data_IF_350317535724
#
_entry.id   IF_350317535724
#
_cell.length_a   1.000
_cell.length_b   1.000
_cell.length_c   1.000
_cell.angle_alpha   90.00
_cell.angle_beta   90.00
_cell.angle_gamma   90.00
#
_symmetry.space_group_name_H-M   'P 1'
#
loop_
_entity.id
_entity.type
_entity.pdbx_description
1 polymer ?
#
# COMPACT_ATOMS: atom_id res chain seq x y z
N UNK A 1 6.40 16.42 9.85
CA UNK A 1 5.55 15.78 8.70
C UNK A 1 4.00 15.40 9.12
N UNK A 2 4.12 14.25 10.16
CA UNK A 2 2.95 13.45 10.06
C UNK A 2 1.94 14.32 10.78
N UNK A 3 2.65 15.49 11.65
CA UNK A 3 1.39 16.54 12.61
C UNK A 3 1.07 17.66 11.42
N UNK A 4 1.98 18.42 10.65
CA UNK A 4 1.69 19.15 9.67
C UNK A 4 0.67 18.58 8.84
N UNK A 5 0.57 17.54 8.83
CA UNK A 5 -0.48 16.61 7.19
C UNK A 5 -2.11 16.38 7.98
N UNK A 6 -1.58 16.24 9.47
CA UNK A 6 -3.02 16.08 10.62
C UNK A 6 -3.66 17.86 10.42
N UNK A 7 -3.02 18.73 10.13
CA UNK A 7 -3.97 19.75 10.53
C UNK A 7 -4.82 19.85 9.59
N UNK A 8 -6.18 20.73 9.73
CA UNK A 8 -7.19 20.87 9.01
C UNK A 8 -7.16 22.27 7.88
N UNK A 9 -7.17 22.32 6.58
CA UNK A 9 -7.70 22.92 5.72
C UNK A 9 -9.30 22.90 4.94
N UNK A 10 -9.49 24.24 5.13
CA UNK A 10 -10.83 24.46 4.31
C UNK A 10 -10.52 24.14 2.66
N UNK A 11 -10.98 23.46 1.80
CA UNK A 11 -11.16 22.83 0.32
C UNK A 11 -12.36 23.08 0.02
N UNK A 12 -12.76 23.80 -1.39
CA UNK A 12 -14.36 23.49 -2.29
C UNK A 12 -13.64 22.44 -3.17
N UNK A 13 -15.35 21.94 -2.82
CA UNK A 13 -15.74 20.75 -3.68
C UNK A 13 -16.63 20.69 -4.52
N UNK A 14 -16.79 21.74 -5.16
CA UNK A 14 -17.99 22.45 -6.34
C UNK A 14 -18.40 23.73 -5.68
N UNK A 15 -19.87 23.24 -5.25
CA UNK A 15 -20.94 24.83 -4.24
C UNK A 15 -20.08 24.87 -2.85
N UNK A 16 -19.79 23.28 -2.40
CA UNK A 16 -19.69 23.09 -0.52
C UNK A 16 -18.15 23.14 -0.34
N UNK A 17 -18.09 23.70 0.92
CA UNK A 17 -16.68 23.73 1.80
C UNK A 17 -16.68 22.53 2.66
N UNK A 18 -15.52 22.38 2.79
CA UNK A 18 -14.92 20.68 3.83
C UNK A 18 -14.50 21.30 4.50
N UNK A 19 -13.61 20.98 5.77
CA UNK A 19 -12.96 20.98 6.10
C UNK A 19 -12.00 20.06 6.77
N UNK A 20 -11.52 19.99 6.00
CA UNK A 20 -10.67 18.08 6.03
C UNK A 20 -8.45 18.61 6.46
N UNK A 21 -8.28 17.18 6.72
CA UNK A 21 -6.44 17.25 6.91
C UNK A 21 -5.88 17.68 5.35
N UNK A 22 -4.91 18.35 5.55
CA UNK A 22 -3.88 18.29 4.43
C UNK A 22 -3.52 17.31 3.79
N UNK A 23 -3.59 16.36 4.29
CA UNK A 23 -2.89 15.05 3.74
C UNK A 23 -4.56 14.17 2.82
N UNK A 24 -5.71 14.55 3.52
CA UNK A 24 -6.70 14.14 2.66
C UNK A 24 -7.42 15.31 1.32
N UNK A 25 -7.13 16.65 1.72
CA UNK A 25 -6.79 17.40 0.72
C UNK A 25 -6.21 17.36 -0.55
N UNK A 26 -4.96 16.82 -0.21
CA UNK A 26 -3.74 16.42 -1.45
C UNK A 26 -3.88 15.00 -1.95
N UNK A 27 -4.91 14.19 -1.58
CA UNK A 27 -5.13 12.56 -2.23
C UNK A 27 -6.24 12.75 -2.99
N UNK A 28 -7.37 14.17 -2.45
CA UNK A 28 -8.82 14.51 -3.42
C UNK A 28 -7.67 15.07 -5.07
N UNK A 29 -6.73 15.79 -4.19
CA UNK A 29 -6.50 16.59 -5.46
C UNK A 29 -5.80 15.81 -6.82
N UNK A 30 -5.19 14.69 -6.17
CA UNK A 30 -4.32 13.92 -7.10
C UNK A 30 -5.00 12.68 -7.60
N UNK A 31 -6.36 12.37 -6.95
CA UNK A 31 -7.71 11.72 -7.53
C UNK A 31 -8.07 12.57 -8.91
N UNK A 32 -8.62 13.59 -8.09
CA UNK A 32 -9.10 14.49 -9.64
C UNK A 32 -8.40 14.69 -10.74
N UNK A 33 -6.70 14.77 -10.65
CA UNK A 33 -5.96 15.43 -11.55
C UNK A 33 -5.92 13.85 -12.41
N UNK A 34 -6.19 12.68 -11.60
CA UNK A 34 -6.18 11.34 -12.07
C UNK A 34 -7.14 11.02 -12.90
N UNK A 35 -8.33 11.76 -12.69
CA UNK A 35 -9.67 10.74 -13.21
C UNK A 35 -9.79 12.52 -14.34
N UNK A 36 -9.13 13.02 -14.41
CA UNK A 36 -8.81 14.04 -15.78
C UNK A 36 -8.05 13.57 -16.77
N UNK A 37 -7.28 12.16 -16.26
CA UNK A 37 -6.27 11.81 -17.41
C UNK A 37 -4.31 12.08 -17.29
N UNK A 38 -4.19 12.91 -15.93
CA UNK A 38 -3.20 13.15 -15.28
C UNK A 38 -2.21 11.77 -15.40
N UNK A 39 -1.85 11.21 -16.15
CA UNK A 39 -0.87 10.00 -15.86
C UNK A 39 0.11 10.04 -14.65
N UNK A 40 0.66 11.25 -14.83
CA UNK A 40 1.36 11.18 -13.28
C UNK A 40 0.81 10.81 -11.97
N UNK A 41 -0.12 11.45 -11.88
CA UNK A 41 -0.95 11.30 -11.19
C UNK A 41 -1.83 10.13 -10.37
N UNK A 42 -2.10 9.58 -11.97
CA UNK A 42 -2.53 8.02 -11.82
C UNK A 42 -1.72 7.18 -11.28
N UNK A 43 -0.60 6.82 -11.95
CA UNK A 43 0.70 6.15 -11.19
C UNK A 43 0.82 6.51 -9.76
N UNK A 44 1.02 7.45 -9.45
CA UNK A 44 1.50 7.40 -8.41
C UNK A 44 0.67 7.27 -7.08
N UNK A 45 -1.19 7.45 -7.35
CA UNK A 45 -2.00 6.81 -6.64
C UNK A 45 -2.05 5.15 -7.20
N UNK A 46 -2.08 4.52 -7.99
CA UNK A 46 -1.43 3.17 -8.05
C UNK A 46 -0.28 2.60 -7.32
N UNK A 47 0.66 3.07 -7.30
CA UNK A 47 1.79 2.80 -6.05
C UNK A 47 1.96 2.83 -5.13
N UNK A 48 1.09 4.65 -4.37
CA UNK A 48 0.66 4.00 -2.98
C UNK A 48 -0.25 2.99 -2.43
N UNK A 49 -1.44 2.92 -3.38
CA UNK A 49 -2.44 2.19 -2.95
C UNK A 49 -1.97 0.29 -3.04
N UNK A 50 -1.18 0.27 -4.13
CA UNK A 50 -0.36 -1.14 -3.85
C UNK A 50 0.63 -1.16 -2.69
N UNK A 51 1.13 -0.55 -1.98
CA UNK A 51 2.29 -0.35 -0.93
C UNK A 51 1.33 -0.47 0.42
N UNK A 52 0.35 0.21 0.28
CA UNK A 52 -0.96 0.29 1.20
C UNK A 52 -1.87 -0.79 1.54
N UNK A 53 -2.35 -1.46 0.26
CA UNK A 53 -2.93 -2.38 0.51
C UNK A 53 -2.31 -4.00 0.12
N UNK A 54 -0.58 -3.92 0.44
CA UNK A 54 -0.40 -4.98 -0.21
C UNK A 54 -0.06 -5.72 -1.29
N UNK A 55 -0.83 -5.10 -2.09
CA UNK A 55 -0.93 -5.42 -3.59
C UNK A 55 0.48 -5.84 -4.42
N UNK A 56 1.18 -5.20 -3.35
CA UNK A 56 2.92 -5.72 -4.15
C UNK A 56 4.06 -6.23 -3.26
N UNK A 57 3.26 -7.42 -2.25
CA UNK A 57 3.89 -8.13 -1.58
C UNK A 57 4.21 -8.86 -1.88
N UNK A 58 3.55 -9.83 -3.50
CA UNK A 58 4.00 -10.94 -3.93
C UNK A 58 5.01 -11.36 -4.97
N UNK A 59 6.50 -10.76 -4.04
CA UNK A 59 7.47 -11.11 -3.98
C UNK A 59 7.24 -12.68 -2.75
N UNK A 60 7.80 -13.29 -3.18
CA UNK A 60 7.76 -14.47 -1.78
C UNK A 60 9.05 -13.57 -1.08
N UNK A 61 9.28 -13.56 -0.14
CA UNK A 61 10.32 -13.32 0.71
C UNK A 61 10.83 -14.09 0.36
N UNK A 62 12.39 -14.47 0.21
CA UNK A 62 13.34 -15.40 0.08
C UNK A 62 13.97 -14.99 1.63
N UNK A 63 13.13 -14.94 2.11
CA UNK A 63 13.13 -15.44 3.98
C UNK A 63 13.91 -17.05 3.74
N UNK A 64 15.39 -16.64 4.37
CA UNK A 64 15.52 -18.80 4.70
C UNK A 64 14.40 -18.82 6.06
N UNK A 65 13.91 -19.98 5.58
CA UNK A 65 12.97 -20.61 6.59
C UNK A 65 13.89 -20.77 7.73
N UNK A 66 13.07 -20.39 9.13
CA UNK A 66 13.66 -20.74 10.22
C UNK A 66 14.32 -21.84 10.30
N UNK A 67 15.54 -22.08 11.16
CA UNK A 67 15.49 -23.32 11.64
C UNK A 67 14.54 -24.73 11.86
N UNK A 68 13.27 -24.06 12.75
CA UNK A 68 12.68 -25.03 13.48
C UNK A 68 11.61 -25.13 11.55
N UNK A 69 11.19 -24.50 10.87
CA UNK A 69 10.56 -24.52 10.09
C UNK A 69 11.49 -26.16 8.79
N UNK A 70 12.58 -25.37 8.58
CA UNK A 70 13.37 -26.36 7.77
C UNK A 70 13.58 -27.86 8.04
N UNK A 71 13.52 -27.83 9.60
CA UNK A 71 13.63 -29.31 10.42
C UNK A 71 12.40 -30.10 10.12
N UNK A 72 10.91 -29.40 9.85
CA UNK A 72 9.91 -29.97 9.97
C UNK A 72 9.64 -30.34 8.36
N UNK A 73 10.60 -29.36 7.46
CA UNK A 73 10.20 -29.82 5.99
C UNK A 73 11.02 -31.14 5.63
N UNK A 74 12.00 -30.89 6.52
CA UNK A 74 13.67 -31.64 6.10
C UNK A 74 12.52 -33.40 6.78
N UNK A 75 11.87 -33.70 8.07
CA UNK A 75 11.26 -34.76 8.57
C UNK A 75 10.02 -35.53 7.46
N UNK A 76 9.38 -34.44 6.74
CA UNK A 76 8.25 -34.66 6.20
C UNK A 76 8.58 -35.33 4.78
N UNK A 77 10.34 -35.05 4.22
CA UNK A 77 10.65 -35.71 3.30
C UNK A 77 11.17 -36.96 3.33
N UNK A 78 11.84 -37.01 3.59
CA UNK A 78 12.24 -38.05 4.87
C UNK A 78 11.47 -39.60 5.16
N UNK A 79 10.02 -38.85 5.53
CA UNK A 79 9.12 -39.67 5.63
C UNK A 79 8.61 -40.36 4.25
N UNK A 80 8.36 -39.39 3.21
CA UNK A 80 7.93 -39.77 1.77
C UNK A 80 8.70 -40.54 0.95
N UNK A 81 10.34 -40.36 1.11
CA UNK A 81 11.40 -40.83 0.16
C UNK A 81 11.59 -42.30 1.03
N UNK A 82 10.98 -42.52 2.50
CA UNK A 82 11.51 -44.04 3.09
C UNK A 82 10.38 -44.97 2.61
N UNK A 83 8.99 -44.30 1.55
CA UNK A 83 7.85 -45.06 1.27
C UNK A 83 7.85 -45.84 -0.24
#
# INVERSE_FOLDING_TARGET
MSEELGESIRVREGDREYRVSKQRAVLKALVAAAVKGDRRAATSLITLSARVFGVADDEPENQPLSASDQRVLDDFIDREIAR
#
